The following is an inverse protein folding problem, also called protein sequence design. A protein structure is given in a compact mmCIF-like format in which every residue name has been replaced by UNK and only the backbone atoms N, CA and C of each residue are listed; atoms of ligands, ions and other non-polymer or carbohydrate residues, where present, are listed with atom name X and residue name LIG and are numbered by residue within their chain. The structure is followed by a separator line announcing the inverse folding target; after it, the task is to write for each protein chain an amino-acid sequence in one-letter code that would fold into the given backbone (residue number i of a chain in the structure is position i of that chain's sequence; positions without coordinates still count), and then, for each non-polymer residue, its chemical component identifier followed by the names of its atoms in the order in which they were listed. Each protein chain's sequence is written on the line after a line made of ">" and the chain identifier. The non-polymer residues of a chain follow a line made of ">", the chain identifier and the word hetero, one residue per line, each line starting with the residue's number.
data_IF_904609316236
#
_entry.id   IF_904609316236
#
_cell.length_a   1.000
_cell.length_b   1.000
_cell.length_c   1.000
_cell.angle_alpha   90.00
_cell.angle_beta   90.00
_cell.angle_gamma   90.00
#
_symmetry.space_group_name_H-M   'P 1'
#
loop_
_entity.id
_entity.type
_entity.pdbx_description
1 polymer ?
#
# COMPACT_ATOMS: atom_id res chain seq x y z
N UNK A 1 -16.71 -0.07 -72.96
CA UNK A 1 -17.35 0.65 -71.28
C UNK A 1 -16.73 -0.27 -70.41
N UNK A 2 -15.55 0.67 -69.44
CA UNK A 2 -14.89 -0.09 -68.57
C UNK A 2 -15.74 -0.11 -67.08
N UNK A 3 -15.74 -1.25 -66.76
CA UNK A 3 -16.28 -1.55 -65.04
C UNK A 3 -15.38 -0.94 -63.98
N UNK A 4 -15.54 -0.37 -63.25
CA UNK A 4 -14.77 0.19 -62.17
C UNK A 4 -15.40 -0.80 -60.71
N UNK A 5 -14.85 -1.54 -60.14
CA UNK A 5 -15.29 -2.24 -58.76
C UNK A 5 -14.84 -0.86 -57.91
N UNK A 6 -15.52 -0.94 -57.20
CA UNK A 6 -15.05 0.58 -55.72
C UNK A 6 -14.89 -0.83 -54.85
N UNK A 7 -13.41 -1.12 -54.36
CA UNK A 7 -13.15 -1.89 -53.01
C UNK A 7 -13.65 -1.27 -51.87
N UNK A 8 -14.34 -1.75 -51.18
CA UNK A 8 -14.69 -0.92 -50.05
C UNK A 8 -13.49 -1.75 -49.02
N UNK A 9 -12.41 -0.74 -48.69
CA UNK A 9 -11.26 -1.23 -47.42
C UNK A 9 -12.01 -1.36 -46.10
N UNK A 10 -12.84 -2.27 -45.37
CA UNK A 10 -13.21 -2.14 -44.28
C UNK A 10 -11.77 -1.51 -43.34
N UNK A 11 -11.49 -0.82 -42.88
CA UNK A 11 -10.80 0.08 -41.84
C UNK A 11 -11.57 -0.54 -40.81
N UNK A 12 -10.75 -1.77 -40.45
CA UNK A 12 -11.10 -2.67 -39.34
C UNK A 12 -10.24 -1.33 -37.98
N UNK A 13 -10.76 -0.55 -37.67
CA UNK A 13 -10.83 -0.20 -36.27
C UNK A 13 -10.34 -1.34 -35.27
N UNK A 14 -9.15 -0.99 -35.06
CA UNK A 14 -9.08 -1.82 -33.72
C UNK A 14 -9.76 -1.06 -32.55
N UNK A 15 -10.40 -1.88 -31.91
CA UNK A 15 -10.98 -1.41 -30.88
C UNK A 15 -9.81 -1.93 -29.62
N UNK A 16 -9.44 -0.51 -28.86
CA UNK A 16 -8.05 -0.62 -27.76
C UNK A 16 -9.04 -1.81 -27.01
N UNK A 17 -8.06 -2.91 -26.50
CA UNK A 17 -8.75 -3.77 -25.77
C UNK A 17 -9.12 -2.81 -24.99
N UNK A 18 -10.55 -4.02 -24.38
CA UNK A 18 -11.90 -3.34 -23.26
C UNK A 18 -10.95 -2.99 -22.37
N UNK A 19 -11.05 -1.92 -21.44
CA UNK A 19 -10.50 -1.35 -20.24
C UNK A 19 -10.63 -2.43 -18.98
N UNK A 20 -9.86 -2.99 -18.12
CA UNK A 20 -10.01 -3.89 -17.18
C UNK A 20 -10.84 -3.63 -16.47
N UNK A 21 -11.92 -3.98 -15.96
CA UNK A 21 -12.76 -3.54 -15.17
C UNK A 21 -12.86 -3.87 -13.52
N UNK A 22 -11.74 -4.05 -13.56
CA UNK A 22 -11.07 -4.58 -12.00
C UNK A 22 -9.57 -4.47 -12.19
N UNK A 23 -8.92 -4.09 -11.03
CA UNK A 23 -7.40 -4.20 -11.53
C UNK A 23 -6.88 -5.74 -10.72
N UNK A 24 -5.81 -6.41 -10.73
CA UNK A 24 -5.71 -7.35 -10.71
C UNK A 24 -5.19 -7.33 -8.88
N UNK A 25 -5.01 -8.33 -8.01
CA UNK A 25 -4.45 -7.88 -6.42
C UNK A 25 -5.40 -9.02 -5.71
N UNK A 26 -5.08 -9.09 -4.71
CA UNK A 26 -6.27 -9.48 -3.27
C UNK A 26 -6.70 -8.60 -2.45
N UNK A 27 -7.87 -8.89 -2.46
CA UNK A 27 -8.70 -7.83 -1.76
C UNK A 27 -9.52 -8.42 -0.42
N UNK A 28 -9.38 -8.16 0.26
CA UNK A 28 -10.21 -7.99 1.37
C UNK A 28 -11.66 -7.67 1.96
N UNK A 29 -12.44 -7.88 1.95
CA UNK A 29 -13.86 -6.52 2.49
C UNK A 29 -14.41 -7.98 3.80
N UNK A 30 -15.05 -6.80 4.48
CA UNK A 30 -16.24 -7.53 6.14
C UNK A 30 -17.32 -7.39 5.86
N UNK A 31 -18.17 -8.29 6.26
CA UNK A 31 -19.73 -7.85 6.15
C UNK A 31 -20.43 -8.75 6.83
N UNK A 32 -21.75 -8.62 7.86
CA UNK A 32 -22.37 -8.81 8.50
C UNK A 32 -23.34 -10.00 8.32
N UNK A 33 -23.24 -11.39 8.77
CA UNK A 33 -23.69 -12.44 8.41
C UNK A 33 -24.77 -12.78 9.41
N UNK A 34 -25.00 -13.88 9.91
CA UNK A 34 -26.09 -13.91 11.45
C UNK A 34 -25.55 -13.08 12.50
N UNK A 35 -23.57 -13.24 12.62
CA UNK A 35 -23.47 -12.92 13.97
C UNK A 35 -23.11 -11.08 13.61
N UNK A 36 -23.41 -10.39 14.38
CA UNK A 36 -23.20 -8.65 14.45
C UNK A 36 -21.97 -8.37 14.60
N UNK A 37 -21.33 -9.07 16.25
CA UNK A 37 -20.13 -8.82 16.93
C UNK A 37 -19.15 -9.42 15.98
N UNK A 38 -19.07 -10.73 15.30
CA UNK A 38 -18.59 -11.39 14.68
C UNK A 38 -18.32 -11.49 12.58
N UNK A 39 -18.28 -10.44 12.30
CA UNK A 39 -18.88 -10.54 11.20
C UNK A 39 -17.63 -11.32 9.96
N UNK A 40 -18.18 -12.05 8.82
CA UNK A 40 -17.76 -12.39 7.76
C UNK A 40 -16.39 -11.82 6.93
N UNK A 41 -15.51 -12.58 7.01
CA UNK A 41 -14.33 -12.04 6.30
C UNK A 41 -14.27 -12.54 4.58
N UNK A 42 -14.54 -12.04 3.77
CA UNK A 42 -13.93 -12.77 2.49
C UNK A 42 -13.11 -11.90 2.06
N UNK A 43 -11.77 -12.63 1.24
CA UNK A 43 -10.71 -12.40 0.36
C UNK A 43 -10.52 -13.02 -0.86
N UNK A 44 -10.76 -12.16 -1.86
CA UNK A 44 -11.06 -12.21 -3.04
C UNK A 44 -9.14 -12.18 -3.95
N UNK A 45 -8.90 -13.50 -5.12
CA UNK A 45 -7.86 -13.09 -5.63
C UNK A 45 -8.17 -12.79 -6.69
N UNK A 46 -7.32 -11.73 -7.56
CA UNK A 46 -7.75 -11.42 -9.02
C UNK A 46 -6.49 -10.99 -9.88
N UNK A 47 -6.41 -11.81 -10.90
CA UNK A 47 -4.95 -11.96 -12.00
C UNK A 47 -6.11 -12.35 -13.09
N UNK A 48 -5.33 -11.08 -14.16
CA UNK A 48 -6.16 -10.86 -15.18
C UNK A 48 -6.93 -10.47 -15.87
N UNK A 49 -7.65 -9.81 -14.45
CA UNK A 49 -9.58 -9.62 -14.70
C UNK A 49 -10.09 -10.59 -14.27
N UNK A 50 -9.44 -11.47 -13.80
CA UNK A 50 -10.75 -12.74 -13.09
C UNK A 50 -10.44 -13.18 -11.69
N UNK A 51 -11.60 -13.61 -11.36
CA UNK A 51 -11.27 -14.20 -9.61
C UNK A 51 -10.56 -15.62 -9.92
N UNK A 52 -9.51 -15.96 -9.62
CA UNK A 52 -8.66 -16.57 -9.44
C UNK A 52 -8.61 -17.44 -7.84
N UNK A 53 -9.23 -16.84 -6.43
CA UNK A 53 -9.48 -17.44 -5.77
C UNK A 53 -10.17 -16.17 -5.29
N UNK A 54 -11.26 -17.35 -4.14
CA UNK A 54 -12.18 -16.74 -2.99
C UNK A 54 -12.10 -17.39 -2.06
N UNK A 55 -12.21 -17.32 -0.59
CA UNK A 55 -11.91 -17.03 0.68
C UNK A 55 -13.11 -16.84 1.86
N UNK A 56 -13.96 -17.46 2.27
CA UNK A 56 -14.60 -16.68 3.29
C UNK A 56 -14.39 -17.51 4.74
N UNK A 57 -14.42 -16.81 5.38
CA UNK A 57 -14.27 -16.86 6.86
C UNK A 57 -15.30 -16.59 7.93
N UNK A 58 -15.97 -17.13 8.80
CA UNK A 58 -16.97 -16.55 9.34
C UNK A 58 -17.20 -17.27 10.40
N UNK A 59 -16.56 -16.87 11.82
CA UNK A 59 -16.36 -16.86 12.77
C UNK A 59 -17.65 -17.10 14.12
N UNK A 60 -18.55 -16.25 13.88
CA UNK A 60 -19.82 -16.18 14.50
C UNK A 60 -21.00 -16.39 13.19
N UNK A 61 -20.69 -17.73 12.84
CA UNK A 61 -21.44 -17.75 11.93
C UNK A 61 -21.86 -19.50 12.35
N UNK A 62 -23.37 -19.98 12.27
CA UNK A 62 -23.31 -21.05 13.52
C UNK A 62 -23.81 -22.58 11.83
N UNK A 63 -22.63 -23.06 12.46
CA UNK A 63 -21.64 -24.03 11.41
C UNK A 63 -22.64 -25.15 11.09
N UNK A 64 -23.98 -25.43 11.37
CA UNK A 64 -24.99 -26.27 10.83
C UNK A 64 -25.30 -25.71 9.77
N UNK A 65 -25.26 -24.56 9.86
CA UNK A 65 -26.51 -24.00 8.59
C UNK A 65 -25.54 -23.16 7.38
N UNK A 66 -24.18 -22.75 7.72
CA UNK A 66 -23.53 -22.11 7.07
C UNK A 66 -21.83 -22.63 6.91
N UNK A 67 -21.86 -23.52 6.97
CA UNK A 67 -20.51 -24.57 6.03
C UNK A 67 -20.93 -24.33 5.11
N UNK A 68 -21.68 -25.01 4.20
CA UNK A 68 -21.68 -25.13 3.12
C UNK A 68 -21.61 -23.86 2.36
N UNK A 69 -22.52 -22.94 2.94
CA UNK A 69 -22.02 -21.34 2.44
C UNK A 69 -20.84 -20.79 2.44
N UNK A 70 -19.98 -20.74 3.19
CA UNK A 70 -18.70 -20.32 3.98
C UNK A 70 -17.53 -20.95 2.64
N UNK A 71 -18.01 -22.14 2.26
CA UNK A 71 -17.34 -23.48 1.13
C UNK A 71 -17.80 -23.04 -0.22
N UNK A 72 -18.58 -23.49 -0.78
CA UNK A 72 -19.71 -22.85 -1.92
C UNK A 72 -19.79 -21.45 -2.64
N UNK A 73 -20.08 -20.88 -2.10
CA UNK A 73 -20.46 -19.62 -2.44
C UNK A 73 -19.01 -19.17 -3.00
N UNK A 74 -17.83 -19.23 -2.32
CA UNK A 74 -16.66 -18.77 -2.94
C UNK A 74 -15.86 -19.50 -4.20
N UNK A 75 -16.77 -20.43 -4.10
CA UNK A 75 -16.47 -21.98 -5.31
C UNK A 75 -17.13 -21.02 -6.51
N UNK A 76 -18.24 -21.31 -6.29
CA UNK A 76 -19.34 -20.88 -7.05
C UNK A 76 -18.50 -19.45 -8.30
N UNK A 77 -18.00 -18.62 -6.95
CA UNK A 77 -17.79 -17.00 -7.61
C UNK A 77 -16.58 -17.09 -8.54
N UNK A 78 -15.42 -18.01 -7.94
CA UNK A 78 -14.47 -18.43 -8.88
C UNK A 78 -14.71 -18.99 -10.09
N UNK A 79 -15.88 -19.86 -10.20
CA UNK A 79 -15.94 -20.80 -11.55
C UNK A 79 -17.24 -19.82 -12.25
N UNK A 80 -17.91 -18.82 -12.04
CA UNK A 80 -18.60 -18.17 -12.38
C UNK A 80 -17.83 -16.98 -12.68
N UNK A 81 -16.68 -16.16 -12.32
CA UNK A 81 -16.26 -15.19 -12.66
C UNK A 81 -17.10 -14.08 -11.64
N UNK A 82 -17.81 -14.74 -10.83
CA UNK A 82 -18.71 -13.36 -10.55
C UNK A 82 -18.78 -13.24 -9.12
N UNK A 83 -19.01 -12.15 -8.52
CA UNK A 83 -19.72 -11.74 -7.40
C UNK A 83 -21.16 -12.09 -6.99
N UNK A 84 -21.75 -11.98 -7.67
CA UNK A 84 -23.41 -11.99 -8.09
C UNK A 84 -23.37 -13.48 -8.31
N UNK A 85 -23.39 -14.49 -7.23
CA UNK A 85 -23.76 -16.01 -7.47
C UNK A 85 -25.01 -16.58 -6.62
N UNK A 86 -25.82 -17.16 -7.43
CA UNK A 86 -27.05 -18.04 -6.03
C UNK A 86 -26.72 -18.21 -4.94
N UNK A 87 -27.61 -17.56 -3.83
CA UNK A 87 -27.42 -18.17 -2.57
C UNK A 87 -27.50 -19.86 -2.38
N UNK A 88 -26.92 -20.46 -0.93
CA UNK A 88 -27.91 -21.50 -0.73
C UNK A 88 -28.86 -21.71 0.37
N UNK A 89 -30.15 -22.78 0.06
CA UNK A 89 -30.81 -22.28 0.61
C UNK A 89 -30.92 -23.21 1.97
N UNK A 90 -31.47 -22.34 3.10
CA UNK A 90 -31.30 -22.51 4.70
C UNK A 90 -30.13 -21.38 5.09
N UNK A 91 -28.82 -20.89 4.47
CA UNK A 91 -28.45 -20.46 4.66
C UNK A 91 -28.54 -18.87 4.16
N UNK A 92 -29.57 -18.39 4.26
CA UNK A 92 -29.73 -16.91 4.05
C UNK A 92 -29.10 -15.53 4.82
N UNK A 93 -28.83 -15.47 6.35
CA UNK A 93 -27.93 -14.86 6.81
C UNK A 93 -26.48 -14.28 5.86
N UNK A 94 -25.87 -16.01 6.46
CA UNK A 94 -24.43 -16.15 5.64
C UNK A 94 -24.29 -15.97 4.10
N UNK A 95 -25.22 -16.32 3.49
CA UNK A 95 -25.13 -16.20 2.09
C UNK A 95 -25.11 -14.47 1.82
N UNK A 96 -25.96 -13.28 2.73
CA UNK A 96 -26.29 -11.96 2.10
C UNK A 96 -24.80 -11.23 2.77
N UNK A 97 -24.06 -11.90 4.10
CA UNK A 97 -22.59 -11.50 4.50
C UNK A 97 -21.77 -11.92 3.44
N UNK A 98 -21.76 -12.91 3.00
CA UNK A 98 -20.27 -13.23 2.04
C UNK A 98 -20.27 -12.43 0.49
N UNK A 99 -21.58 -12.24 0.18
CA UNK A 99 -22.37 -11.76 -1.27
C UNK A 99 -21.89 -9.84 -0.97
N UNK A 100 -22.11 -9.55 0.04
CA UNK A 100 -21.70 -8.03 0.62
C UNK A 100 -20.26 -8.08 0.89
N UNK A 101 -19.82 -8.72 1.18
CA UNK A 101 -18.30 -8.80 1.43
C UNK A 101 -17.45 -9.35 -0.17
N UNK A 102 -17.98 -9.78 -0.76
CA UNK A 102 -17.52 -10.21 -1.80
C UNK A 102 -17.77 -8.68 -3.31
N UNK A 103 -18.98 -8.38 -3.11
CA UNK A 103 -19.35 -6.63 -3.57
C UNK A 103 -18.68 -5.82 -3.08
N UNK A 104 -17.87 -5.83 -2.02
CA UNK A 104 -17.39 -4.79 -1.39
C UNK A 104 -15.72 -5.14 -1.39
N UNK A 105 -15.12 -6.17 -1.56
CA UNK A 105 -14.11 -6.94 -2.25
C UNK A 105 -13.30 -6.52 -4.00
N UNK A 106 -14.41 -6.28 -4.29
CA UNK A 106 -14.95 -6.23 -5.84
C UNK A 106 -15.20 -5.16 -6.11
N UNK A 107 -15.76 -4.42 -5.32
CA UNK A 107 -15.75 -2.80 -5.61
C UNK A 107 -14.43 -2.01 -5.21
N UNK A 108 -13.91 -2.70 -4.57
CA UNK A 108 -12.05 -1.97 -4.06
C UNK A 108 -11.56 -1.81 -5.43
N UNK A 109 -11.81 -3.53 -6.04
CA UNK A 109 -10.83 -3.56 -7.02
C UNK A 109 -11.11 -2.88 -8.29
N UNK A 110 -12.44 -2.40 -8.48
CA UNK A 110 -13.18 -1.49 -9.69
C UNK A 110 -12.47 -0.29 -9.37
N UNK A 111 -12.82 0.37 -8.28
CA UNK A 111 -12.22 1.78 -8.02
C UNK A 111 -10.75 1.60 -7.81
N UNK A 112 -10.32 0.92 -7.58
CA UNK A 112 -8.29 0.74 -8.23
C UNK A 112 -8.29 0.81 -9.70
N UNK A 113 -9.04 0.33 -10.54
CA UNK A 113 -9.11 0.01 -12.02
C UNK A 113 -9.65 1.46 -12.66
N UNK A 114 -10.04 2.46 -11.49
CA UNK A 114 -10.24 4.24 -12.14
C UNK A 114 -9.02 4.53 -11.80
N UNK A 115 -7.91 4.03 -11.19
CA UNK A 115 -6.97 4.89 -10.88
C UNK A 115 -6.26 5.24 -12.30
N UNK A 116 -5.69 6.46 -12.99
CA UNK A 116 -4.91 6.48 -13.79
C UNK A 116 -4.53 8.44 -13.70
N UNK A 117 -2.81 7.62 -14.06
CA UNK A 117 -2.13 9.27 -13.93
C UNK A 117 -0.66 9.20 -13.85
N UNK A 118 -0.34 10.28 -13.16
CA UNK A 118 1.26 10.59 -12.93
C UNK A 118 1.17 10.53 -11.49
N UNK A 119 1.88 9.23 -10.64
CA UNK A 119 1.93 10.67 -9.35
C UNK A 119 3.47 10.06 -9.10
N UNK A 120 3.87 10.70 -7.89
CA UNK A 120 5.01 11.15 -7.39
C UNK A 120 5.55 10.73 -6.09
N UNK A 121 6.53 10.42 -5.84
CA UNK A 121 7.11 10.43 -4.39
C UNK A 121 8.61 10.53 -4.42
N UNK A 122 9.30 11.35 -3.14
CA UNK A 122 10.14 11.29 -3.39
C UNK A 122 10.79 11.03 -1.65
N UNK A 123 11.89 10.28 -1.64
CA UNK A 123 12.69 10.09 -0.45
C UNK A 123 13.72 10.16 -0.11
N UNK A 124 14.76 9.98 0.62
CA UNK A 124 16.13 10.17 0.98
C UNK A 124 16.59 8.77 0.26
N UNK A 125 17.83 9.07 -0.16
CA UNK A 125 18.48 8.01 -0.96
C UNK A 125 20.11 7.21 -0.43
N UNK A 126 21.02 7.87 -1.00
CA UNK A 126 22.20 7.00 -0.45
C UNK A 126 23.18 7.84 0.77
N UNK A 127 22.62 9.07 0.09
CA UNK A 127 22.31 10.37 1.55
C UNK A 127 21.18 11.20 1.48
N UNK A 128 21.56 11.27 2.78
CA UNK A 128 20.43 12.26 3.68
C UNK A 128 19.75 13.43 2.64
N UNK A 129 20.74 14.35 1.69
CA UNK A 129 20.77 15.35 1.18
C UNK A 129 20.11 15.15 -0.43
N UNK A 130 20.46 14.04 -0.85
CA UNK A 130 20.05 13.52 -2.72
C UNK A 130 18.40 12.83 -2.13
N UNK A 131 17.54 13.11 -2.78
CA UNK A 131 16.43 12.74 -2.54
C UNK A 131 16.37 11.40 -4.22
N UNK A 132 16.06 10.42 -3.64
CA UNK A 132 15.58 9.64 -4.95
C UNK A 132 13.90 9.88 -5.57
N UNK A 133 13.87 10.47 -6.36
CA UNK A 133 12.34 10.89 -6.66
C UNK A 133 11.95 9.59 -7.84
N UNK A 134 10.23 9.30 -7.65
CA UNK A 134 9.71 8.42 -8.48
C UNK A 134 8.93 8.83 -9.61
N UNK A 135 8.43 8.94 -10.42
CA UNK A 135 7.27 9.26 -11.07
C UNK A 135 6.66 7.65 -11.51
N UNK A 136 5.68 7.67 -10.90
CA UNK A 136 5.03 6.19 -10.71
C UNK A 136 3.65 6.51 -12.00
N UNK A 137 3.36 5.79 -13.52
CA UNK A 137 2.40 5.99 -13.93
C UNK A 137 1.39 4.84 -13.87
N UNK A 138 -0.05 4.70 -13.48
CA UNK A 138 -1.20 3.91 -13.35
C UNK A 138 -1.37 4.54 -14.49
N UNK A 139 -2.04 3.59 -15.11
CA UNK A 139 -3.14 2.57 -16.16
C UNK A 139 -4.13 2.36 -15.92
N UNK A 140 -4.66 2.12 -15.76
CA UNK A 140 -6.22 1.63 -15.24
C UNK A 140 -5.98 0.80 -13.37
N UNK A 141 -5.14 0.87 -12.66
CA UNK A 141 -4.48 0.97 -11.73
C UNK A 141 -3.24 -0.32 -11.52
N UNK A 142 -3.41 -0.61 -13.22
CA UNK A 142 -2.02 -1.39 -12.97
C UNK A 142 -0.66 -0.20 -13.42
N UNK A 143 0.30 -0.72 -12.77
CA UNK A 143 1.97 -0.09 -12.80
C UNK A 143 2.23 0.10 -14.58
N UNK A 144 2.56 1.27 -14.85
CA UNK A 144 2.70 0.93 -16.69
C UNK A 144 3.93 1.88 -16.96
N UNK A 145 4.46 2.22 -15.94
CA UNK A 145 5.78 3.00 -15.94
C UNK A 145 6.37 3.06 -14.62
N UNK A 146 7.38 2.89 -14.13
CA UNK A 146 8.11 3.78 -13.16
C UNK A 146 9.39 4.84 -13.35
N UNK A 147 9.56 5.62 -13.27
CA UNK A 147 11.02 6.33 -13.32
C UNK A 147 11.44 7.15 -12.13
N UNK A 148 12.71 6.60 -12.23
CA UNK A 148 13.38 6.68 -10.75
C UNK A 148 15.04 8.05 -11.14
N UNK A 149 14.67 8.88 -10.66
CA UNK A 149 16.38 9.44 -10.39
C UNK A 149 16.68 9.97 -9.05
N UNK A 150 17.97 10.49 -8.97
CA UNK A 150 19.13 10.43 -7.48
C UNK A 150 19.78 11.23 -8.08
N UNK A 151 19.45 12.85 -8.08
CA UNK A 151 20.67 13.93 -8.25
C UNK A 151 21.62 14.13 -7.48
N UNK A 152 22.81 14.34 -7.76
CA UNK A 152 23.86 14.25 -6.52
C UNK A 152 24.27 12.65 -6.25
N UNK A 153 23.91 12.15 -6.35
CA UNK A 153 24.51 10.73 -5.88
C UNK A 153 25.39 9.64 -7.23
N UNK A 154 25.96 9.09 -6.26
CA UNK A 154 27.02 8.52 -7.29
C UNK A 154 26.53 7.56 -8.72
N UNK A 155 26.39 8.00 -9.91
CA UNK A 155 25.71 7.10 -11.19
C UNK A 155 25.69 5.89 -11.15
N UNK A 156 27.15 4.67 -10.87
CA UNK A 156 27.60 3.97 -10.81
C UNK A 156 26.76 2.62 -10.56
N UNK A 157 26.49 3.07 -9.17
CA UNK A 157 25.86 1.91 -8.67
C UNK A 157 24.55 2.55 -8.07
N UNK A 158 24.11 3.80 -8.29
CA UNK A 158 22.33 4.05 -8.12
C UNK A 158 21.57 4.06 -9.30
N UNK A 159 22.49 4.47 -10.46
CA UNK A 159 21.41 4.60 -11.51
C UNK A 159 21.03 3.05 -11.91
N UNK A 160 22.13 2.02 -11.97
CA UNK A 160 21.32 0.61 -12.40
C UNK A 160 20.68 -0.32 -10.99
N UNK A 161 20.82 -0.15 -9.89
CA UNK A 161 19.62 -0.12 -8.79
C UNK A 161 18.70 0.55 -9.32
N UNK A 162 18.38 1.89 -9.45
CA UNK A 162 16.96 2.46 -9.79
C UNK A 162 16.17 1.91 -11.19
N UNK A 163 17.37 1.42 -11.82
CA UNK A 163 16.43 1.06 -13.24
C UNK A 163 15.91 -0.65 -12.72
N UNK A 164 16.41 -0.89 -12.28
CA UNK A 164 16.24 -2.83 -11.99
C UNK A 164 14.91 -2.62 -10.97
N UNK A 165 14.95 -1.90 -10.19
CA UNK A 165 13.87 -1.35 -9.08
C UNK A 165 12.19 -1.22 -9.99
N UNK A 166 13.09 0.01 -10.58
CA UNK A 166 11.61 0.41 -11.73
C UNK A 166 11.12 -0.60 -12.92
N UNK A 167 12.07 -1.48 -13.32
CA UNK A 167 11.64 -2.39 -13.97
C UNK A 167 10.39 -3.32 -13.76
N UNK A 168 11.78 -4.32 -12.14
CA UNK A 168 10.59 -5.26 -11.16
C UNK A 168 9.08 -4.83 -10.65
N UNK A 169 9.63 -3.22 -10.45
CA UNK A 169 8.14 -2.68 -9.88
C UNK A 169 6.74 -2.80 -11.06
N UNK A 170 7.32 -2.62 -12.36
CA UNK A 170 6.32 -2.85 -13.78
C UNK A 170 6.18 -4.24 -14.19
N UNK A 171 7.27 -5.12 -14.02
CA UNK A 171 7.09 -6.54 -14.62
C UNK A 171 6.34 -7.06 -13.40
N UNK A 172 6.14 -6.91 -12.06
CA UNK A 172 5.32 -8.11 -11.23
C UNK A 172 3.96 -6.96 -10.39
N UNK A 173 3.79 -5.76 -11.28
CA UNK A 173 2.54 -4.60 -11.05
C UNK A 173 2.92 -4.56 -9.23
N UNK A 174 3.54 -4.20 -8.54
CA UNK A 174 4.07 -4.37 -6.59
C UNK A 174 4.80 -3.11 -6.59
N UNK A 175 4.65 -2.65 -5.65
CA UNK A 175 5.25 -1.55 -4.50
C UNK A 175 6.25 -2.43 -3.93
N UNK A 176 6.07 -3.97 -3.49
CA UNK A 176 6.65 -4.76 -2.59
C UNK A 176 8.19 -5.29 -3.48
N UNK A 177 9.41 -4.79 -2.87
CA UNK A 177 10.35 -5.40 -3.82
C UNK A 177 11.40 -5.30 -2.71
N UNK A 178 12.39 -5.78 -3.14
CA UNK A 178 13.43 -6.71 -2.31
C UNK A 178 15.07 -4.93 -2.41
N UNK A 179 15.95 -5.29 -1.59
CA UNK A 179 16.68 -4.55 -1.64
C UNK A 179 17.94 -5.05 -2.70
N UNK A 180 18.53 -3.82 -3.61
CA UNK A 180 19.18 -4.50 -4.44
C UNK A 180 20.76 -4.61 -3.41
N UNK A 181 21.19 -5.84 -3.69
CA UNK A 181 22.98 -5.77 -2.73
C UNK A 181 23.68 -5.05 -3.21
N UNK A 182 24.21 -3.93 -2.84
CA UNK A 182 25.71 -2.95 -2.95
C UNK A 182 24.56 -1.60 -2.84
N UNK A 183 23.58 -1.59 -3.24
CA UNK A 183 22.59 -0.58 -3.09
C UNK A 183 21.74 -0.43 -1.93
N UNK A 184 21.54 -0.66 -1.05
CA UNK A 184 20.70 -0.88 0.20
C UNK A 184 19.94 0.71 0.40
N UNK A 185 20.51 1.87 0.62
CA UNK A 185 20.20 3.14 0.64
C UNK A 185 19.66 3.47 -0.39
N UNK A 186 20.15 3.40 -1.40
CA UNK A 186 18.89 4.04 -2.47
C UNK A 186 17.65 3.04 -2.75
N UNK A 187 17.95 1.51 -2.75
CA UNK A 187 16.48 0.53 -2.59
C UNK A 187 15.58 1.23 -1.89
N UNK A 188 15.82 1.29 -0.55
CA UNK A 188 14.88 1.64 0.71
C UNK A 188 14.56 3.02 -0.05
N UNK A 189 14.99 4.31 -0.40
CA UNK A 189 14.71 5.26 -0.99
C UNK A 189 13.43 5.57 -1.76
N UNK A 190 14.43 4.31 -2.60
CA UNK A 190 13.13 4.31 -4.25
C UNK A 190 11.75 3.35 -3.85
N UNK A 191 11.74 2.19 -2.93
CA UNK A 191 10.51 2.21 -2.53
C UNK A 191 9.92 2.74 -1.69
N UNK A 192 10.31 3.53 -0.96
CA UNK A 192 9.62 4.79 -0.17
C UNK A 192 9.04 5.82 -0.80
N UNK A 193 9.19 5.84 -1.86
CA UNK A 193 9.24 7.24 -3.02
C UNK A 193 8.22 6.31 -3.67
N UNK A 194 8.35 5.29 -4.12
CA UNK A 194 7.05 4.47 -4.69
C UNK A 194 5.85 4.34 -3.45
N UNK A 195 5.96 4.07 -2.87
CA UNK A 195 4.78 3.75 -1.52
C UNK A 195 4.22 5.32 -1.83
N UNK A 196 4.91 6.02 -1.42
CA UNK A 196 4.50 7.34 -1.49
C UNK A 196 3.65 7.89 -2.70
N UNK A 197 3.93 7.51 -3.95
CA UNK A 197 3.43 7.36 -5.16
C UNK A 197 2.17 7.01 -5.17
N UNK A 198 2.00 5.85 -4.92
CA UNK A 198 1.01 4.66 -4.50
C UNK A 198 -0.19 5.42 -3.30
N UNK A 199 0.48 5.85 -2.34
CA UNK A 199 -0.70 6.70 -1.37
C UNK A 199 -1.48 7.35 -1.80
N UNK A 200 -0.82 8.21 -2.74
CA UNK A 200 -1.13 9.79 -3.55
C UNK A 200 -1.82 9.15 -4.41
N UNK A 201 -1.59 7.92 -5.57
CA UNK A 201 -2.81 7.68 -5.85
C UNK A 201 -3.99 6.61 -5.46
N UNK A 202 -3.89 6.26 -3.91
CA UNK A 202 -5.10 6.10 -3.52
C UNK A 202 -5.77 7.21 -3.01
N UNK A 203 -5.55 8.50 -2.76
CA UNK A 203 -6.28 9.83 -2.88
C UNK A 203 -5.82 9.47 -1.07
N UNK A 204 -4.85 9.31 -0.57
CA UNK A 204 -4.97 9.12 0.88
C UNK A 204 -3.73 10.29 0.82
N UNK A 205 -2.85 10.86 -0.24
CA UNK A 205 -1.99 12.13 -0.40
C UNK A 205 -2.74 12.86 -1.16
N UNK A 206 -2.43 14.32 -0.91
CA UNK A 206 -2.77 15.40 -1.78
C UNK A 206 -2.20 14.87 -3.05
N UNK A 207 -2.51 15.62 -4.37
CA UNK A 207 -1.91 15.00 -5.53
C UNK A 207 -0.33 15.84 -5.39
N UNK A 208 0.69 15.30 -5.54
CA UNK A 208 2.02 15.91 -5.12
C UNK A 208 2.69 17.22 -5.76
N UNK A 209 1.69 18.46 -5.25
CA UNK A 209 2.34 19.81 -5.41
C UNK A 209 2.99 20.39 -4.61
N UNK A 210 4.32 19.78 -4.06
CA UNK A 210 5.47 20.74 -3.72
C UNK A 210 4.94 20.81 -2.35
N UNK A 211 4.30 20.24 -1.50
CA UNK A 211 3.96 21.01 -0.01
C UNK A 211 5.26 20.21 0.94
N UNK A 212 6.19 20.63 0.83
CA UNK A 212 7.35 20.76 1.69
C UNK A 212 6.93 20.88 2.51
N UNK A 213 6.69 19.56 3.65
CA UNK A 213 5.58 19.80 4.96
C UNK A 213 7.25 20.35 5.60
N UNK A 214 6.66 21.55 6.34
CA UNK A 214 6.90 22.54 6.87
C UNK A 214 6.85 22.67 8.39
N UNK A 215 7.05 22.86 9.26
CA UNK A 215 6.55 23.20 10.37
C UNK A 215 6.56 22.02 11.45
N UNK A 216 5.95 22.56 13.12
CA UNK A 216 6.53 21.73 13.97
C UNK A 216 5.44 20.45 14.01
N UNK A 217 5.37 19.39 13.82
CA UNK A 217 4.55 18.18 14.71
C UNK A 217 4.90 17.39 15.73
N UNK A 218 3.37 16.70 16.11
CA UNK A 218 3.13 16.44 17.86
C UNK A 218 2.65 15.05 17.88
N UNK A 219 3.57 13.94 18.61
CA UNK A 219 2.65 12.73 18.39
C UNK A 219 3.18 12.02 20.04
N UNK A 220 2.28 11.20 20.46
CA UNK A 220 2.42 10.85 21.21
C UNK A 220 1.97 9.15 21.67
N UNK A 221 2.74 8.48 22.26
CA UNK A 221 3.25 7.08 21.97
C UNK A 221 3.41 6.56 23.39
N UNK A 222 2.66 5.25 23.68
CA UNK A 222 2.97 4.77 24.96
C UNK A 222 3.97 3.98 25.21
N UNK A 223 4.83 4.58 26.29
CA UNK A 223 6.55 4.00 26.64
C UNK A 223 6.59 3.07 27.61
N UNK A 224 7.52 2.79 28.35
CA UNK A 224 7.57 1.84 29.85
C UNK A 224 6.24 2.12 30.60
N UNK A 225 6.15 3.51 30.88
CA UNK A 225 4.90 4.14 32.17
C UNK A 225 3.41 3.99 31.28
N UNK A 226 2.74 3.25 32.02
CA UNK A 226 1.15 3.77 32.15
C UNK A 226 0.63 5.23 32.69
N UNK A 227 1.66 5.42 33.15
CA UNK A 227 0.98 6.85 33.88
C UNK A 227 1.35 8.33 32.98
N UNK A 228 2.29 8.32 31.97
CA UNK A 228 1.89 9.36 30.81
C UNK A 228 2.82 8.75 29.50
N UNK A 229 1.96 9.29 28.44
CA UNK A 229 3.06 8.56 27.18
C UNK A 229 4.22 9.46 26.61
N UNK A 230 4.89 8.84 26.38
CA UNK A 230 6.31 9.84 25.29
C UNK A 230 5.56 10.39 24.55
N UNK A 231 5.81 11.83 24.55
CA UNK A 231 5.54 12.48 23.62
C UNK A 231 7.04 13.28 22.57
N UNK A 232 6.63 13.22 21.64
CA UNK A 232 7.61 13.34 20.60
C UNK A 232 7.52 14.85 19.67
N UNK A 233 8.13 15.76 19.80
CA UNK A 233 8.04 17.05 19.02
C UNK A 233 9.14 16.81 17.28
N UNK A 234 8.40 16.44 16.13
CA UNK A 234 9.55 16.42 14.98
C UNK A 234 9.12 18.12 14.50
N UNK A 235 10.24 18.66 14.08
CA UNK A 235 10.29 19.63 13.16
C UNK A 235 11.07 19.17 11.80
N UNK A 236 10.02 19.70 10.79
CA UNK A 236 10.35 19.21 9.22
C UNK A 236 10.94 20.59 8.88
N UNK A 237 11.06 21.01 7.89
CA UNK A 237 12.10 21.94 6.63
C UNK A 237 11.90 21.10 5.40
N UNK A 238 11.59 21.69 4.78
CA UNK A 238 11.10 20.79 3.29
C UNK A 238 10.75 19.41 3.34
N UNK A 239 10.16 18.89 4.35
CA UNK A 239 10.06 17.05 4.28
C UNK A 239 11.03 16.56 5.42
N UNK A 240 12.40 17.27 5.23
CA UNK A 240 13.09 16.81 6.04
C UNK A 240 13.15 17.17 7.94
N UNK A 241 13.36 15.90 8.51
CA UNK A 241 13.68 16.04 10.07
C UNK A 241 14.86 16.88 9.91
N UNK A 242 14.39 17.98 10.70
CA UNK A 242 16.08 19.29 11.09
C UNK A 242 15.80 19.34 12.21
N UNK A 243 14.81 18.89 13.22
CA UNK A 243 14.85 18.87 14.94
C UNK A 243 13.50 17.53 15.54
N UNK A 244 14.35 17.26 16.09
CA UNK A 244 13.27 16.24 17.01
C UNK A 244 13.77 16.13 18.09
N UNK A 245 12.44 16.34 19.94
CA UNK A 245 12.67 15.81 20.59
C UNK A 245 11.93 15.24 21.35
N UNK A 246 12.52 13.99 22.62
CA UNK A 246 10.82 13.69 22.81
C UNK A 246 11.66 14.05 24.80
N UNK A 247 10.12 13.61 25.24
CA UNK A 247 10.25 14.12 26.42
C UNK A 247 9.23 12.74 27.28
N UNK A 248 9.29 12.10 28.04
CA UNK A 248 8.68 10.94 28.83
C UNK A 248 8.69 11.18 30.56
N UNK A 249 7.81 11.94 30.61
CA UNK A 249 7.85 12.33 32.34
C UNK A 249 8.24 11.06 33.56
N UNK A 250 7.35 9.61 33.10
CA UNK A 250 7.74 8.53 33.88
C UNK A 250 8.56 7.94 33.50
N UNK A 251 9.34 7.97 32.28
CA UNK A 251 10.24 7.18 32.20
C UNK A 251 11.31 6.88 32.85
N UNK A 252 11.88 5.77 32.79
CA UNK A 252 13.14 4.70 34.03
C UNK A 252 14.46 5.84 33.59
N UNK A 253 14.85 6.53 33.88
CA UNK A 253 16.21 7.27 34.01
C UNK A 253 17.41 6.32 34.41
N UNK A 254 18.67 6.25 33.99
CA UNK A 254 18.59 6.84 33.11
C UNK A 254 19.08 6.28 31.51
N UNK A 255 18.30 5.48 31.86
CA UNK A 255 17.82 4.40 30.33
C UNK A 255 17.05 5.19 29.51
N UNK A 256 15.99 6.32 29.99
CA UNK A 256 15.04 6.82 29.16
C UNK A 256 15.93 8.02 28.42
N UNK A 257 16.77 8.56 28.60
CA UNK A 257 17.51 9.80 28.40
C UNK A 257 18.45 9.08 27.29
N UNK A 258 18.96 8.67 27.59
CA UNK A 258 19.83 7.08 26.59
C UNK A 258 19.32 6.72 25.48
N UNK A 259 18.00 6.42 26.03
CA UNK A 259 17.34 5.78 24.57
C UNK A 259 16.69 6.87 23.50
N UNK A 260 16.60 7.78 24.15
CA UNK A 260 15.83 9.42 22.98
C UNK A 260 17.15 9.96 22.40
N UNK A 261 18.14 10.01 23.18
CA UNK A 261 19.65 10.56 22.40
C UNK A 261 19.74 9.73 21.62
N UNK A 262 19.76 8.11 21.19
CA UNK A 262 20.12 7.07 20.36
C UNK A 262 19.45 7.44 19.77
N UNK A 263 17.56 7.28 19.52
CA UNK A 263 16.96 6.91 18.90
C UNK A 263 16.64 8.37 18.00
N UNK A 264 17.35 10.14 18.35
CA UNK A 264 17.00 10.79 17.76
C UNK A 264 18.01 10.76 16.85
N UNK A 265 19.06 10.49 17.02
CA UNK A 265 20.14 10.54 16.31
C UNK A 265 19.97 9.64 15.04
N UNK A 266 19.69 8.46 14.88
CA UNK A 266 19.10 7.28 14.24
C UNK A 266 17.77 7.79 13.12
N UNK A 267 16.70 8.68 13.87
CA UNK A 267 16.07 9.28 13.05
C UNK A 267 16.08 10.37 12.01
N UNK A 268 17.00 11.20 12.72
CA UNK A 268 17.67 12.69 11.67
C UNK A 268 18.61 12.07 10.77
N UNK A 269 19.65 10.82 11.49
CA UNK A 269 20.48 10.25 9.96
C UNK A 269 19.87 9.55 9.15
N UNK A 270 18.65 8.29 9.69
CA UNK A 270 17.74 8.34 8.79
C UNK A 270 16.80 9.19 7.70
N UNK A 271 16.98 10.42 8.42
CA UNK A 271 15.69 11.07 7.88
C UNK A 271 14.29 10.38 8.29
N UNK A 272 13.82 9.35 8.96
CA UNK A 272 12.89 8.74 8.68
C UNK A 272 12.26 8.11 10.56
N UNK A 273 11.09 7.57 10.75
CA UNK A 273 10.91 7.17 11.88
C UNK A 273 11.36 5.68 11.87
N UNK A 274 11.52 4.58 10.74
CA UNK A 274 11.36 3.66 11.05
C UNK A 274 12.96 3.43 11.34
N UNK A 275 13.02 2.86 12.49
CA UNK A 275 14.20 3.08 13.06
C UNK A 275 14.09 2.00 13.96
N UNK A 276 15.26 1.20 14.20
CA UNK A 276 15.11 -0.04 15.49
C UNK A 276 15.20 0.35 16.74
N UNK A 277 14.82 -0.37 17.69
CA UNK A 277 14.68 0.05 18.73
C UNK A 277 16.20 0.38 19.74
N UNK A 278 15.77 1.18 21.16
CA UNK A 278 17.17 1.15 21.68
C UNK A 278 17.28 -0.45 22.18
N UNK A 279 18.67 -0.84 22.70
CA UNK A 279 18.69 -1.80 23.58
C UNK A 279 19.15 -1.51 25.35
N UNK A 280 18.31 -2.35 25.95
CA UNK A 280 17.56 -1.77 27.23
C UNK A 280 16.73 -1.00 27.38
N UNK A 281 15.97 -0.25 26.62
CA UNK A 281 14.92 0.98 26.65
C UNK A 281 13.91 -0.08 25.55
N UNK A 282 13.05 -1.11 26.02
CA UNK A 282 12.48 -1.36 24.65
C UNK A 282 11.25 -0.64 24.57
N UNK A 283 10.59 -0.72 25.61
CA UNK A 283 9.38 0.13 25.61
C UNK A 283 9.30 1.41 25.42
N UNK A 284 10.06 2.05 26.37
CA UNK A 284 10.46 3.49 25.92
C UNK A 284 10.84 3.98 23.87
N UNK A 285 11.53 2.93 23.46
CA UNK A 285 11.90 2.85 22.00
C UNK A 285 10.47 2.80 21.56
N UNK A 286 9.53 2.20 21.73
CA UNK A 286 8.48 1.84 20.98
C UNK A 286 7.66 3.24 21.36
N UNK A 287 7.42 3.62 22.02
CA UNK A 287 6.21 5.10 22.54
C UNK A 287 7.17 6.13 21.36
N UNK A 288 8.36 6.27 21.60
CA UNK A 288 9.02 7.23 20.86
C UNK A 288 8.88 6.86 19.17
N UNK A 289 8.92 5.63 18.81
CA UNK A 289 9.34 5.69 17.02
C UNK A 289 7.08 5.49 16.75
N UNK A 290 6.52 4.66 17.77
CA UNK A 290 4.50 5.00 17.36
C UNK A 290 4.16 6.73 17.50
N UNK A 291 4.81 7.47 17.92
CA UNK A 291 5.04 8.73 18.24
C UNK A 291 5.28 9.89 17.25
#
# INVERSE_FOLDING_TARGET
>A
MRRWLLLCLLLCLALPPAALAVTDGTYTAQAHGFSEDQPITLTLTIEGGAITEARAIGPGEHLDFAEEALMELPQRMVAQNSVEVDGITGATWTCNGILDAARAAWGAARRRAQVSGVFYGEAPGFTPDNLVRVSLTLDEGRITRVEASAEGDPVDYVQPALLELSRRAVDFNTGQLDVIAGATLTSRGFMRALRMALDQAAGDLPPAVLARVSGTFYGEGEGFSNASPVRVSLTLQDGRFVALEAVGEHETEPYATLAFEALRERALAANSAEIDVYTGATWTSRGFIEA
#
